data_IF_969868682554
#
_entry.id   IF_969868682554
#
_cell.length_a   1.000
_cell.length_b   1.000
_cell.length_c   1.000
_cell.angle_alpha   90.00
_cell.angle_beta   90.00
_cell.angle_gamma   90.00
#
_symmetry.space_group_name_H-M   'P 1'
#
loop_
_entity.id
_entity.type
_entity.pdbx_description
1 polymer ?
#
# COMPACT_ATOMS: atom_id res chain seq x y z
N UNK A 1 2.15 17.17 1.69
CA UNK A 1 0.74 16.49 2.96
C UNK A 1 0.71 16.77 4.06
N UNK A 2 0.00 17.35 4.81
CA UNK A 2 -0.60 17.69 6.34
C UNK A 2 -0.11 16.62 6.60
N UNK A 3 -0.25 16.57 8.50
CA UNK A 3 -0.23 15.49 9.48
C UNK A 3 -1.44 14.50 9.27
N UNK A 4 -2.51 14.61 9.32
CA UNK A 4 -3.64 13.76 9.45
C UNK A 4 -4.00 13.38 7.80
N UNK A 5 -3.61 13.80 6.64
CA UNK A 5 -3.63 13.02 5.52
C UNK A 5 -2.31 12.36 5.50
N UNK A 6 -1.38 12.16 6.26
CA UNK A 6 -0.01 10.79 6.60
C UNK A 6 -1.03 9.99 7.71
N UNK A 7 -1.42 10.51 8.52
CA UNK A 7 -2.11 9.61 9.39
C UNK A 7 -3.51 8.57 8.54
N UNK A 8 -3.94 8.94 7.24
CA UNK A 8 -4.91 8.63 6.77
C UNK A 8 -4.06 7.57 5.94
N UNK A 9 -3.33 8.18 5.23
CA UNK A 9 -2.16 7.31 4.36
C UNK A 9 -1.45 5.95 5.12
N UNK A 10 -1.18 5.96 6.41
CA UNK A 10 -1.14 5.39 7.35
C UNK A 10 -1.66 4.27 7.68
N UNK A 11 -3.25 4.43 8.12
CA UNK A 11 -3.81 3.80 8.44
C UNK A 11 -4.33 2.67 7.29
N UNK A 12 -4.54 3.52 6.02
CA UNK A 12 -4.77 2.48 4.79
C UNK A 12 -3.86 2.17 4.48
N UNK A 13 -2.77 2.18 4.58
CA UNK A 13 -1.62 1.33 4.59
C UNK A 13 -1.55 -0.02 5.19
N UNK A 14 -1.78 0.35 6.55
CA UNK A 14 -1.96 -1.04 8.01
C UNK A 14 -3.06 -1.51 7.73
N UNK A 15 -4.11 -1.34 6.71
CA UNK A 15 -5.43 -2.01 6.28
C UNK A 15 -5.02 -2.87 5.11
N UNK A 16 -4.39 -2.25 4.41
CA UNK A 16 -4.08 -3.45 2.86
C UNK A 16 -2.74 -4.30 3.56
N UNK A 17 -2.10 -3.69 4.16
CA UNK A 17 -0.91 -4.49 4.91
C UNK A 17 -1.76 -5.70 5.41
N UNK A 18 -2.74 -6.02 6.43
CA UNK A 18 -3.34 -6.95 7.02
C UNK A 18 -4.06 -7.53 5.66
N UNK A 19 -5.16 -7.33 4.64
CA UNK A 19 -5.39 -7.63 3.84
C UNK A 19 -4.56 -8.45 2.90
N UNK A 20 -3.32 -8.14 2.47
CA UNK A 20 -2.58 -8.98 2.19
C UNK A 20 -1.80 -9.72 3.03
N UNK A 21 -1.47 -9.89 3.89
CA UNK A 21 -1.32 -11.43 4.66
C UNK A 21 -2.65 -12.38 5.07
N UNK A 22 -3.59 -11.98 4.76
CA UNK A 22 -4.63 -12.96 4.82
C UNK A 22 -4.78 -13.30 3.34
N UNK A 23 -4.70 -13.09 1.98
CA UNK A 23 -4.20 -13.37 0.98
C UNK A 23 -3.16 -14.39 0.44
N UNK A 24 -1.82 -13.88 1.07
CA UNK A 24 -0.89 -14.48 0.60
C UNK A 24 -0.74 -15.94 1.51
N UNK A 25 -0.27 -17.04 0.86
CA UNK A 25 -0.04 -18.36 1.18
C UNK A 25 0.93 -18.57 2.83
N UNK A 26 1.60 -17.88 2.72
CA UNK A 26 2.61 -18.03 3.97
C UNK A 26 2.16 -16.74 4.81
N UNK A 27 1.38 -16.10 5.13
CA UNK A 27 1.18 -15.48 5.77
C UNK A 27 1.66 -13.39 5.75
N UNK A 28 2.24 -13.45 4.95
CA UNK A 28 3.29 -12.22 4.82
C UNK A 28 4.06 -11.79 5.57
N UNK A 29 4.16 -12.43 6.63
CA UNK A 29 4.62 -11.28 8.44
C UNK A 29 5.76 -11.20 8.29
N UNK A 30 6.57 -11.46 7.97
CA UNK A 30 8.36 -11.43 7.84
C UNK A 30 9.05 -10.23 7.04
N UNK A 31 7.87 -9.70 6.01
CA UNK A 31 8.32 -8.36 5.99
C UNK A 31 8.24 -6.99 6.40
N UNK A 32 7.36 -7.42 6.98
CA UNK A 32 6.47 -6.09 7.95
C UNK A 32 7.30 -6.21 9.79
N UNK A 33 8.23 -7.12 9.53
CA UNK A 33 9.15 -7.12 11.15
C UNK A 33 9.52 -5.84 11.05
N UNK A 34 10.46 -5.04 10.17
CA UNK A 34 11.31 -3.31 10.25
C UNK A 34 9.99 -2.45 10.59
N UNK A 35 8.43 -2.73 10.45
CA UNK A 35 7.80 -1.59 10.39
C UNK A 35 7.41 -2.42 11.86
N UNK A 36 7.18 -3.41 12.44
CA UNK A 36 6.80 -3.71 14.09
C UNK A 36 8.39 -3.01 15.16
N UNK A 37 8.98 -3.33 14.60
CA UNK A 37 10.31 -2.62 15.41
C UNK A 37 9.81 -1.17 15.68
N UNK A 38 9.83 0.02 14.56
CA UNK A 38 9.24 1.25 15.29
C UNK A 38 8.28 1.42 16.01
N UNK A 39 7.48 0.36 16.43
CA UNK A 39 6.57 0.42 17.32
C UNK A 39 5.60 2.05 16.95
N UNK A 40 5.20 2.62 15.65
CA UNK A 40 4.38 3.15 15.28
C UNK A 40 3.27 3.18 14.41
N UNK A 41 1.85 3.12 14.99
CA UNK A 41 0.76 3.38 14.48
C UNK A 41 0.06 4.00 14.24
N UNK A 42 -0.97 3.86 13.12
CA UNK A 42 -2.08 5.08 13.02
C UNK A 42 -2.55 5.73 14.22
N UNK A 43 -3.06 5.01 14.97
CA UNK A 43 -3.77 5.61 16.43
C UNK A 43 -2.90 6.39 17.27
N UNK A 44 -1.49 6.22 17.02
CA UNK A 44 -0.95 7.31 17.98
C UNK A 44 -0.41 8.57 17.33
N UNK A 45 -1.41 9.09 17.26
CA UNK A 45 -1.79 10.72 16.35
C UNK A 45 -0.67 11.34 16.76
N UNK A 46 -0.61 11.57 18.48
CA UNK A 46 0.68 12.12 18.69
C UNK A 46 2.14 12.54 18.48
N UNK A 47 2.47 10.90 17.85
CA UNK A 47 3.79 10.72 17.33
C UNK A 47 3.77 12.12 16.30
N UNK A 48 5.31 12.37 15.73
CA UNK A 48 5.65 13.28 15.24
C UNK A 48 5.55 12.94 13.37
N UNK A 49 5.54 14.14 12.84
CA UNK A 49 5.09 14.49 11.32
C UNK A 49 6.08 12.70 10.81
N UNK A 50 7.72 13.15 11.18
CA UNK A 50 8.35 12.14 10.54
C UNK A 50 8.56 10.82 11.18
N UNK A 51 7.87 10.17 12.60
CA UNK A 51 7.53 8.96 13.10
C UNK A 51 7.00 8.32 11.74
N UNK A 52 5.71 8.90 11.81
CA UNK A 52 4.39 8.91 11.09
C UNK A 52 5.13 8.41 9.30
N UNK A 53 6.24 9.00 8.73
CA UNK A 53 6.55 9.21 7.75
C UNK A 53 7.51 7.91 7.03
N UNK A 54 8.36 7.57 8.55
CA UNK A 54 9.09 6.68 8.64
C UNK A 54 8.37 5.35 8.33
N UNK A 55 7.05 5.36 9.40
CA UNK A 55 6.43 4.04 8.90
C UNK A 55 5.67 4.21 8.14
N UNK A 56 5.26 4.64 7.06
CA UNK A 56 4.40 4.66 5.90
C UNK A 56 5.53 4.31 5.17
N UNK A 57 6.62 4.59 4.78
CA UNK A 57 8.06 4.30 3.94
C UNK A 57 7.93 2.59 4.16
N UNK A 58 8.47 2.29 5.40
CA UNK A 58 8.22 1.14 5.97
C UNK A 58 7.53 0.02 5.77
N UNK A 59 6.26 0.71 6.02
CA UNK A 59 5.10 -0.25 5.56
C UNK A 59 5.64 -0.25 3.79
N UNK A 60 5.27 0.46 3.18
CA UNK A 60 5.26 0.41 1.56
C UNK A 60 6.14 -0.77 1.26
N UNK A 61 7.45 -0.31 1.83
CA UNK A 61 8.84 -1.69 1.23
C UNK A 61 8.25 -3.08 1.58
N UNK A 62 7.44 -3.20 2.97
CA UNK A 62 7.11 -4.54 3.26
C UNK A 62 6.58 -4.96 2.32
N UNK A 63 5.00 -4.24 2.08
CA UNK A 63 4.19 -4.58 0.92
C UNK A 63 4.74 -4.84 -0.86
N UNK A 64 5.76 -4.07 -1.07
CA UNK A 64 6.59 -4.05 -2.20
C UNK A 64 7.27 -5.71 -2.45
N UNK A 65 7.72 -5.98 -0.94
CA UNK A 65 8.81 -7.31 -1.15
C UNK A 65 7.18 -8.54 -0.71
N UNK A 66 6.45 -8.58 -0.03
CA UNK A 66 5.21 -9.30 0.19
C UNK A 66 4.75 -9.75 -1.29
N UNK A 67 4.45 -8.34 -2.63
CA UNK A 67 4.16 -8.26 -3.61
C UNK A 67 5.12 -9.07 -4.48
N UNK A 68 6.33 -8.97 -4.25
CA UNK A 68 7.57 -9.62 -5.49
C UNK A 68 8.15 -10.88 -4.62
N UNK A 69 7.80 -11.12 -3.54
CA UNK A 69 8.16 -12.50 -2.99
C UNK A 69 7.36 -13.41 -3.47
N UNK A 70 5.58 -13.15 -3.64
CA UNK A 70 4.73 -14.15 -3.68
C UNK A 70 4.13 -13.90 -5.14
N UNK A 71 4.30 -14.86 -6.05
CA UNK A 71 3.26 -15.14 -7.01
C UNK A 71 1.29 -14.42 -6.27
N UNK A 72 1.33 -13.69 -6.47
CA UNK A 72 -0.15 -13.49 -6.01
C UNK A 72 -1.01 -13.39 -6.71
N UNK A 73 -1.74 -14.99 -7.03
CA UNK A 73 -3.08 -14.81 -8.15
C UNK A 73 -3.98 -14.25 -7.45
N UNK A 74 -4.47 -13.79 -8.86
CA UNK A 74 -5.87 -13.08 -8.65
C UNK A 74 -5.41 -11.11 -8.43
N UNK A 75 -3.88 -10.78 -8.24
CA UNK A 75 -3.15 -9.13 -8.03
C UNK A 75 -3.73 -8.84 -9.82
N UNK A 76 -3.64 -9.68 -10.45
CA UNK A 76 -3.57 -9.41 -12.38
C UNK A 76 -4.65 -9.32 -12.50
N UNK A 77 -5.76 -9.60 -11.54
CA UNK A 77 -7.10 -9.75 -12.33
C UNK A 77 -7.79 -8.56 -11.20
N UNK A 78 -7.14 -8.03 -10.21
CA UNK A 78 -7.24 -6.90 -10.20
C UNK A 78 -6.58 -5.96 -10.58
N UNK A 79 -5.41 -5.95 -11.14
CA UNK A 79 -4.65 -4.83 -11.81
C UNK A 79 -5.44 -4.44 -13.35
N UNK A 80 -5.62 -5.94 -13.98
CA UNK A 80 -6.80 -5.73 -14.78
C UNK A 80 -7.96 -5.40 -14.56
N UNK A 81 -8.77 -5.26 -13.49
CA UNK A 81 -9.84 -4.76 -13.05
C UNK A 81 -10.18 -3.03 -12.80
N UNK A 82 -8.83 -2.44 -12.37
CA UNK A 82 -8.48 -1.16 -12.16
C UNK A 82 -7.98 -0.65 -13.38
N UNK A 83 -6.77 -1.13 -14.47
CA UNK A 83 -7.11 -0.71 -15.98
C UNK A 83 -8.03 -0.10 -16.19
N UNK A 84 -8.78 -1.00 -16.80
CA UNK A 84 -10.54 -1.09 -17.14
C UNK A 84 -11.03 -0.04 -16.42
N UNK A 85 -11.52 -0.11 -15.59
CA UNK A 85 -11.91 1.44 -14.53
C UNK A 85 -11.18 2.69 -15.15
N UNK A 86 -9.94 3.15 -14.23
CA UNK A 86 -9.33 4.31 -15.18
C UNK A 86 -9.33 4.45 -16.58
N UNK A 87 -9.48 3.56 -17.13
CA UNK A 87 -9.23 4.03 -18.83
C UNK A 87 -11.27 4.36 -19.04
N UNK A 88 -12.12 3.63 -18.15
CA UNK A 88 -13.65 4.59 -18.52
C UNK A 88 -14.07 5.93 -17.92
N UNK A 89 -12.73 6.82 -16.72
CA UNK A 89 -12.38 7.74 -16.58
C UNK A 89 -11.92 8.75 -17.19
N UNK A 90 -10.66 7.92 -18.09
CA UNK A 90 -10.11 8.88 -18.93
C UNK A 90 -10.64 9.40 -20.01
N UNK A 91 -10.14 11.12 -20.37
CA UNK A 91 -10.44 11.53 -20.99
C UNK A 91 -10.02 11.17 -22.70
N UNK A 92 -9.91 11.63 -23.75
CA UNK A 92 -9.52 11.13 -24.65
C UNK A 92 -8.36 11.45 -24.41
N UNK A 93 -7.72 13.18 -24.51
CA UNK A 93 -5.85 13.24 -24.05
C UNK A 93 -5.49 12.28 -22.95
N UNK A 94 -6.14 12.18 -21.95
CA UNK A 94 -5.19 11.39 -21.49
C UNK A 94 -5.38 10.28 -21.90
N UNK A 95 -6.27 9.24 -22.37
CA UNK A 95 -5.90 7.99 -23.62
C UNK A 95 -4.65 7.95 -24.48
N UNK A 96 -4.92 9.39 -25.12
CA UNK A 96 -3.59 9.43 -26.16
C UNK A 96 -2.40 9.72 -25.08
N UNK A 97 -1.83 10.28 -23.64
CA UNK A 97 -0.88 10.12 -22.83
C UNK A 97 -0.32 8.49 -22.52
N UNK A 98 -1.07 8.06 -22.47
CA UNK A 98 -0.91 6.24 -21.34
C UNK A 98 -0.80 5.39 -22.74
N UNK A 99 -1.24 5.40 -24.05
CA UNK A 99 -1.34 4.48 -25.16
C UNK A 99 0.36 4.82 -25.32
N UNK A 100 1.02 3.35 -24.85
CA UNK A 100 2.53 3.21 -25.18
C UNK A 100 2.12 2.08 -26.79
#
# INVERSE_FOLDING_TARGET
MQKDELIQLHTFLLQLKTHLEDIVTNNGGAEFLAYKKLDVTPYQVYKSKREHKLAVFTLSRGIAILLSNNDCPGLEKVSNRLNQMAERFMTDKEKELIKF
#
